data_IF_635322945942
#
_entry.id   IF_635322945942
#
_cell.length_a   1.000
_cell.length_b   1.000
_cell.length_c   1.000
_cell.angle_alpha   90.00
_cell.angle_beta   90.00
_cell.angle_gamma   90.00
#
_symmetry.space_group_name_H-M   'P 1'
#
loop_
_entity.id
_entity.type
_entity.pdbx_description
1 polymer ?
#
# COMPACT_ATOMS: atom_id res chain seq x y z
N UNK A 1 -43.42 9.00 9.24
CA UNK A 1 -41.91 9.49 8.85
C UNK A 1 -41.03 8.73 9.83
N UNK A 2 -41.19 7.83 9.14
CA UNK A 2 -40.69 6.49 10.35
C UNK A 2 -39.62 5.66 9.19
N UNK A 3 -40.09 5.68 7.77
CA UNK A 3 -39.93 4.34 7.19
C UNK A 3 -38.57 4.85 6.38
N UNK A 4 -37.41 5.87 6.40
CA UNK A 4 -36.68 6.73 5.67
C UNK A 4 -35.06 6.06 6.65
N UNK A 5 -35.65 5.72 7.90
CA UNK A 5 -34.56 5.18 8.50
C UNK A 5 -34.64 4.25 8.72
N UNK A 6 -35.25 3.49 8.05
CA UNK A 6 -35.00 1.96 8.31
C UNK A 6 -34.34 1.82 6.53
N UNK A 7 -34.69 2.63 6.00
CA UNK A 7 -33.85 2.50 4.42
C UNK A 7 -32.48 2.63 4.62
N UNK A 8 -31.84 4.13 5.78
CA UNK A 8 -31.20 4.22 5.70
C UNK A 8 -29.60 3.40 6.16
N UNK A 9 -29.75 2.26 7.36
CA UNK A 9 -28.79 1.52 7.17
C UNK A 9 -28.64 0.41 6.53
N UNK A 10 -29.45 -0.26 6.09
CA UNK A 10 -28.26 -1.08 4.94
C UNK A 10 -27.94 -0.05 3.79
N UNK A 11 -28.12 0.56 3.36
CA UNK A 11 -27.45 2.15 2.57
C UNK A 11 -26.05 2.07 3.36
N UNK A 12 -25.74 2.70 4.84
CA UNK A 12 -24.52 2.90 5.15
C UNK A 12 -24.05 1.64 5.13
N UNK A 13 -24.36 0.47 5.75
CA UNK A 13 -23.46 -0.80 5.61
C UNK A 13 -22.96 -0.79 4.04
N UNK A 14 -23.55 -1.36 3.44
CA UNK A 14 -23.16 -0.94 1.38
C UNK A 14 -22.02 0.09 1.54
N UNK A 15 -21.97 1.24 1.67
CA UNK A 15 -21.18 2.24 1.72
C UNK A 15 -19.80 2.02 1.87
N UNK A 16 -20.25 1.40 3.55
CA UNK A 16 -18.41 0.75 4.02
C UNK A 16 -17.71 0.09 3.47
N UNK A 17 -18.82 -1.10 2.96
CA UNK A 17 -18.20 -1.79 2.29
C UNK A 17 -17.32 -1.72 0.87
N UNK A 18 -18.20 -0.75 0.53
CA UNK A 18 -17.21 -0.16 -1.04
C UNK A 18 -15.96 0.94 -1.03
N UNK A 19 -15.72 1.45 0.15
CA UNK A 19 -14.70 1.65 0.64
C UNK A 19 -13.88 1.34 1.69
N UNK A 20 -14.40 -0.02 1.87
CA UNK A 20 -13.17 -0.93 2.43
C UNK A 20 -12.11 -1.47 0.94
N UNK A 21 -12.83 -1.44 -0.39
CA UNK A 21 -12.40 -2.04 -1.20
C UNK A 21 -11.72 -0.76 -1.45
N UNK A 22 -11.58 0.67 -1.80
CA UNK A 22 -10.62 1.61 -1.75
C UNK A 22 -9.58 1.61 -0.95
N UNK A 23 -9.46 1.23 -0.36
CA UNK A 23 -8.22 0.87 1.05
C UNK A 23 -7.12 -0.15 0.14
N UNK A 24 -6.11 0.62 -0.14
CA UNK A 24 -5.20 -0.24 -0.49
C UNK A 24 -4.25 -1.91 0.18
N UNK A 25 -5.04 -3.06 -0.88
CA UNK A 25 -4.37 -4.11 -0.34
C UNK A 25 -3.11 -4.06 -1.23
N UNK A 26 -2.60 -5.18 -0.47
CA UNK A 26 -1.07 -4.92 -0.51
C UNK A 26 -0.58 -5.07 -1.77
N UNK A 27 -1.56 -6.01 -2.61
CA UNK A 27 -1.48 -6.41 -4.05
C UNK A 27 -1.99 -5.61 -5.05
N UNK A 28 -2.33 -4.28 -4.73
CA UNK A 28 -2.50 -3.71 -5.58
C UNK A 28 -1.64 -2.70 -6.02
N UNK A 29 -1.13 -2.35 -7.44
CA UNK A 29 -0.11 -1.46 -7.78
C UNK A 29 -0.06 0.06 -7.45
N UNK A 30 0.95 0.50 -6.30
CA UNK A 30 0.97 1.45 -5.48
C UNK A 30 1.51 2.62 -6.84
N UNK A 31 2.14 4.06 -5.86
CA UNK A 31 2.83 4.67 -6.92
C UNK A 31 3.97 4.33 -7.72
N UNK A 32 4.07 4.14 -8.82
CA UNK A 32 5.46 3.54 -9.68
C UNK A 32 5.17 2.16 -9.93
N UNK A 33 3.93 1.84 -9.94
CA UNK A 33 3.30 0.68 -10.86
C UNK A 33 3.98 -1.26 -9.58
N UNK A 34 4.45 -0.81 -8.54
CA UNK A 34 4.98 -1.90 -7.42
C UNK A 34 3.76 -2.18 -6.27
N UNK A 35 4.03 -3.23 -6.42
CA UNK A 35 3.54 -3.53 -4.97
C UNK A 35 3.75 -3.38 -3.61
N UNK A 36 3.05 -3.25 -2.82
CA UNK A 36 3.68 -2.93 -0.98
C UNK A 36 4.83 -3.66 -1.26
N UNK A 37 4.27 -5.18 -1.02
CA UNK A 37 5.81 -6.14 -1.18
C UNK A 37 7.01 -6.84 -2.14
N UNK A 38 6.58 -5.77 -3.19
CA UNK A 38 7.57 -5.68 -3.94
C UNK A 38 8.21 -4.83 -3.86
N UNK A 39 8.00 -3.46 -3.50
CA UNK A 39 8.86 -2.41 -2.86
C UNK A 39 9.56 -3.15 -1.56
N UNK A 40 8.99 -3.76 -0.78
CA UNK A 40 9.73 -4.18 0.58
C UNK A 40 11.44 -5.16 0.02
N UNK A 41 10.68 -6.01 -1.16
CA UNK A 41 11.78 -6.67 -1.33
C UNK A 41 13.29 -6.12 -2.19
N UNK A 42 12.44 -4.81 -2.71
CA UNK A 42 13.51 -3.92 -3.44
C UNK A 42 14.50 -3.01 -2.24
N UNK A 43 13.98 -2.36 -1.12
CA UNK A 43 14.55 -1.88 -0.16
C UNK A 43 15.33 -3.39 0.46
N UNK A 44 15.28 -4.45 1.17
CA UNK A 44 15.78 -5.15 1.24
C UNK A 44 16.89 -5.53 0.54
N UNK A 45 16.96 -5.67 -0.42
CA UNK A 45 17.89 -5.83 -1.65
C UNK A 45 18.74 -4.51 -1.94
N UNK A 46 18.33 -3.67 -1.29
CA UNK A 46 18.98 -2.54 -1.27
C UNK A 46 19.73 -2.46 -0.23
N UNK A 47 18.86 -2.61 1.17
CA UNK A 47 19.87 -2.73 2.61
C UNK A 47 21.34 -4.12 2.46
N UNK A 48 21.02 -4.95 1.69
CA UNK A 48 22.34 -5.84 1.60
C UNK A 48 23.14 -5.55 0.57
N UNK A 49 22.63 -4.19 -0.27
CA UNK A 49 24.47 -3.93 -1.07
C UNK A 49 24.44 -2.73 -0.06
N UNK A 50 23.84 -2.03 0.60
CA UNK A 50 24.41 -0.90 1.45
C UNK A 50 25.41 -1.83 2.66
N UNK A 51 24.87 -3.06 3.22
CA UNK A 51 25.45 -3.47 4.15
C UNK A 51 26.56 -3.77 3.71
N UNK A 52 27.37 -4.02 2.35
CA UNK A 52 28.53 -4.55 1.79
C UNK A 52 28.87 -3.49 1.42
N UNK A 53 28.46 -2.30 1.19
CA UNK A 53 29.19 -1.45 0.52
C UNK A 53 29.82 -0.36 2.21
N UNK A 54 29.00 -0.73 3.23
CA UNK A 54 29.94 -0.41 4.29
C UNK A 54 31.63 -0.87 4.76
N UNK A 55 32.05 -1.28 3.68
CA UNK A 55 33.57 -2.04 3.62
C UNK A 55 33.90 -1.51 2.16
N UNK A 56 32.77 -0.64 1.48
CA UNK A 56 33.59 0.02 0.03
C UNK A 56 32.68 0.92 -0.37
N UNK A 57 33.17 2.27 0.62
CA UNK A 57 32.82 3.62 0.02
C UNK A 57 32.07 3.69 -1.07
N UNK A 58 30.70 4.52 -0.88
CA UNK A 58 30.27 5.44 -1.53
C UNK A 58 30.05 4.80 -3.15
N UNK A 59 29.52 4.87 -3.66
CA UNK A 59 29.46 4.69 -5.87
C UNK A 59 29.49 6.26 -6.20
N UNK A 60 30.53 6.54 -6.99
CA UNK A 60 30.77 8.04 -7.46
C UNK A 60 29.35 8.00 -8.31
N UNK A 61 28.56 9.34 -7.56
CA UNK A 61 27.79 10.00 -8.39
C UNK A 61 28.56 10.78 -9.74
N UNK A 62 28.34 10.24 -10.79
CA UNK A 62 28.23 10.83 -11.82
C UNK A 62 27.02 11.81 -12.29
#
# INVERSE_FOLDING_TARGET
>A
MTDRKALTAPIAALALLLVAGCSRTDNEPGPGGVTVSEAKALDDAAEMLESRDGTAEAAPKK
#
